data_IF_470485145845
#
_entry.id   IF_470485145845
#
_cell.length_a   1.000
_cell.length_b   1.000
_cell.length_c   1.000
_cell.angle_alpha   90.00
_cell.angle_beta   90.00
_cell.angle_gamma   90.00
#
_symmetry.space_group_name_H-M   'P 1'
#
loop_
_entity.id
_entity.type
_entity.pdbx_description
1 polymer ?
#
# COMPACT_ATOMS: atom_id res chain seq x y z
N UNK A 1 14.76 23.14 -55.54
CA UNK A 1 13.54 23.63 -55.45
C UNK A 1 12.24 22.88 -54.85
N UNK A 2 12.67 21.90 -53.81
CA UNK A 2 11.84 20.51 -53.99
C UNK A 2 11.68 20.85 -52.14
N UNK A 3 12.20 21.58 -51.95
CA UNK A 3 12.33 21.32 -50.15
C UNK A 3 11.06 21.97 -49.55
N UNK A 4 10.68 22.99 -49.95
CA UNK A 4 9.40 24.24 -49.52
C UNK A 4 8.03 23.71 -49.55
N UNK A 5 7.80 22.63 -50.22
CA UNK A 5 6.62 22.29 -50.41
C UNK A 5 5.94 20.97 -49.32
N UNK A 6 6.69 20.57 -48.85
CA UNK A 6 6.49 19.16 -48.03
C UNK A 6 6.43 19.22 -46.16
N UNK A 7 7.17 20.42 -45.97
CA UNK A 7 7.28 20.92 -44.48
C UNK A 7 5.63 21.43 -43.98
N UNK A 8 5.03 22.27 -44.65
CA UNK A 8 3.75 22.66 -44.08
C UNK A 8 2.57 21.16 -43.61
N UNK A 9 3.02 20.33 -44.63
CA UNK A 9 2.27 18.81 -43.94
C UNK A 9 2.46 18.52 -42.96
N UNK A 10 3.09 18.42 -42.14
CA UNK A 10 4.18 17.59 -41.14
C UNK A 10 3.66 18.54 -40.18
N UNK A 11 3.31 19.68 -40.28
CA UNK A 11 3.22 20.87 -38.57
C UNK A 11 1.77 20.89 -38.23
N UNK A 12 1.30 20.00 -38.84
CA UNK A 12 -0.89 19.75 -38.48
C UNK A 12 -0.68 18.42 -37.77
N UNK A 13 0.20 17.75 -37.41
CA UNK A 13 -0.17 17.12 -36.12
C UNK A 13 -0.18 17.39 -35.13
N UNK A 14 -1.13 17.98 -33.93
CA UNK A 14 -0.86 18.56 -33.10
C UNK A 14 -0.25 17.67 -31.67
N UNK A 15 0.71 18.05 -31.47
CA UNK A 15 1.67 17.13 -30.88
C UNK A 15 1.22 16.96 -29.51
N UNK A 16 0.18 17.48 -28.71
CA UNK A 16 -0.21 16.93 -28.39
C UNK A 16 -1.36 15.81 -28.27
N UNK A 17 -2.27 15.89 -29.09
CA UNK A 17 -2.51 14.30 -29.51
C UNK A 17 -1.44 13.07 -29.94
N UNK A 18 -0.30 13.43 -30.79
CA UNK A 18 0.75 12.87 -31.04
C UNK A 18 1.64 12.41 -29.80
N UNK A 19 1.63 12.97 -28.37
CA UNK A 19 1.95 12.95 -27.23
C UNK A 19 0.85 11.84 -26.49
N UNK A 20 -0.20 11.92 -26.50
CA UNK A 20 -1.09 11.19 -26.12
C UNK A 20 -1.62 9.70 -27.06
N UNK A 21 -1.31 9.62 -28.17
CA UNK A 21 -1.05 8.62 -28.81
C UNK A 21 -0.28 7.89 -28.55
N UNK A 22 1.55 8.16 -28.30
CA UNK A 22 2.54 7.88 -28.05
C UNK A 22 2.13 7.08 -26.87
N UNK A 23 1.86 8.03 -25.65
CA UNK A 23 1.05 7.16 -24.45
C UNK A 23 0.42 5.98 -24.40
N UNK A 24 -0.32 6.34 -25.24
CA UNK A 24 -1.29 4.98 -25.36
C UNK A 24 -0.72 4.05 -25.73
N UNK A 25 -0.11 3.82 -26.94
CA UNK A 25 0.45 2.69 -27.29
C UNK A 25 1.81 2.41 -26.18
N UNK A 26 2.55 2.93 -25.70
CA UNK A 26 3.25 2.93 -24.46
C UNK A 26 2.58 2.09 -23.14
N UNK A 27 1.16 2.56 -22.97
CA UNK A 27 0.58 1.80 -21.58
C UNK A 27 1.22 3.44 -20.54
N UNK A 28 1.56 4.87 -21.16
CA UNK A 28 1.92 5.54 -20.33
C UNK A 28 0.32 6.57 -20.54
N UNK A 29 -0.66 5.79 -20.87
CA UNK A 29 -2.02 7.06 -20.08
C UNK A 29 -2.09 7.50 -18.90
N UNK A 30 -2.64 8.67 -18.97
CA UNK A 30 -2.67 9.62 -17.81
C UNK A 30 -3.52 8.47 -16.80
N UNK A 31 -4.59 8.06 -17.30
CA UNK A 31 -5.77 7.30 -16.70
C UNK A 31 -4.74 6.19 -16.01
N UNK A 32 -3.63 5.41 -16.14
CA UNK A 32 -2.89 4.55 -15.42
C UNK A 32 -1.77 5.19 -14.15
N UNK A 33 -2.31 6.35 -13.99
CA UNK A 33 -1.89 6.78 -12.66
C UNK A 33 -2.88 6.39 -11.74
N UNK A 34 -2.65 4.73 -11.78
CA UNK A 34 -3.50 3.87 -10.71
C UNK A 34 -3.00 5.04 -9.20
N UNK A 35 -4.01 5.44 -9.41
CA UNK A 35 -4.15 6.74 -7.92
C UNK A 35 -3.38 4.96 -7.05
N UNK A 36 -2.28 5.73 -6.00
CA UNK A 36 -1.90 4.78 -5.01
C UNK A 36 -2.62 5.11 -3.60
N UNK A 37 -3.77 4.11 -3.96
CA UNK A 37 -4.72 4.32 -2.76
C UNK A 37 -3.67 3.98 -1.76
N UNK A 38 -3.30 5.24 -0.81
CA UNK A 38 -3.00 4.68 0.55
C UNK A 38 -3.72 4.51 1.18
N UNK A 39 -3.04 2.87 2.30
CA UNK A 39 -3.94 2.52 3.38
C UNK A 39 -4.46 3.87 4.41
N UNK A 40 -6.04 3.69 4.79
CA UNK A 40 -6.60 4.66 5.75
C UNK A 40 -7.07 4.22 6.71
N UNK A 41 -7.23 4.60 7.87
CA UNK A 41 -7.16 4.56 9.26
C UNK A 41 -8.61 4.75 9.85
N UNK A 42 -9.86 3.72 10.60
CA UNK A 42 -10.25 4.14 10.89
C UNK A 42 -10.75 3.21 12.37
N UNK A 43 -11.19 4.15 13.31
CA UNK A 43 -11.11 3.50 14.51
C UNK A 43 -12.77 3.44 14.78
N UNK A 44 -13.19 2.30 15.52
CA UNK A 44 -14.81 1.21 16.03
C UNK A 44 -14.72 0.96 17.45
N UNK A 45 -15.59 1.21 17.95
CA UNK A 45 -16.16 0.68 19.35
C UNK A 45 -17.01 -0.61 19.12
N UNK A 46 -16.18 -1.89 19.92
CA UNK A 46 -16.57 -2.99 19.91
C UNK A 46 -17.97 -3.00 20.26
N UNK A 47 -19.09 -3.19 19.32
CA UNK A 47 -20.43 -3.65 19.89
C UNK A 47 -20.89 -4.93 20.14
N UNK A 48 -22.45 -5.04 20.03
CA UNK A 48 -22.92 -6.52 20.70
C UNK A 48 -22.69 -7.27 19.79
N UNK A 49 -22.93 -6.56 18.15
CA UNK A 49 -22.90 -7.40 16.64
C UNK A 49 -21.50 -7.89 16.83
N UNK A 50 -20.88 -7.22 16.77
CA UNK A 50 -19.33 -7.90 16.27
C UNK A 50 -18.66 -8.76 17.30
N UNK A 51 -18.83 -8.81 18.66
CA UNK A 51 -18.70 -9.78 19.49
C UNK A 51 -19.69 -10.95 19.24
N UNK A 52 -20.27 -10.73 18.65
CA UNK A 52 -21.73 -11.98 18.27
C UNK A 52 -20.96 -12.65 16.76
N UNK A 53 -20.80 -11.96 16.11
CA UNK A 53 -19.76 -12.04 14.78
C UNK A 53 -18.16 -12.73 15.11
N UNK A 54 -17.64 -12.38 16.13
CA UNK A 54 -16.49 -12.64 16.68
C UNK A 54 -16.88 -13.92 16.84
N UNK A 55 -17.61 -14.97 17.61
CA UNK A 55 -17.97 -15.83 18.27
C UNK A 55 -17.33 -16.10 19.38
N UNK A 56 -16.53 -15.42 19.83
CA UNK A 56 -15.77 -15.88 20.83
C UNK A 56 -14.03 -16.12 20.30
N UNK A 57 -13.86 -15.86 18.72
CA UNK A 57 -12.52 -16.74 18.57
C UNK A 57 -11.53 -15.45 18.65
N UNK A 58 -10.16 -15.72 18.58
CA UNK A 58 -9.14 -14.47 18.73
C UNK A 58 -8.91 -14.13 17.68
N UNK A 59 -8.55 -13.24 17.04
CA UNK A 59 -8.31 -12.58 15.85
C UNK A 59 -7.46 -13.29 15.21
N UNK A 60 -6.61 -13.85 15.13
CA UNK A 60 -5.59 -15.14 14.45
C UNK A 60 -6.62 -15.95 13.91
N UNK A 61 -8.00 -16.52 14.53
CA UNK A 61 -8.97 -17.38 13.61
C UNK A 61 -9.78 -16.70 13.47
N UNK A 62 -10.04 -15.19 13.72
CA UNK A 62 -10.80 -14.40 12.94
C UNK A 62 -10.40 -13.89 11.45
N UNK A 63 -9.28 -13.94 11.60
CA UNK A 63 -8.58 -13.82 10.13
C UNK A 63 -9.12 -12.71 9.16
N UNK A 64 -9.83 -11.60 10.01
CA UNK A 64 -10.09 -10.28 9.99
C UNK A 64 -9.68 -9.86 8.70
N UNK A 65 -8.27 -9.71 8.61
CA UNK A 65 -7.61 -8.99 6.89
C UNK A 65 -7.97 -9.97 6.41
N UNK A 66 -8.16 -11.34 6.17
CA UNK A 66 -8.13 -12.52 5.02
C UNK A 66 -9.74 -11.88 4.30
N UNK A 67 -10.60 -11.35 5.29
CA UNK A 67 -12.29 -11.23 4.77
C UNK A 67 -12.10 -10.17 4.65
N UNK A 68 -11.96 -9.19 5.32
CA UNK A 68 -12.24 -7.95 4.77
C UNK A 68 -10.90 -7.03 4.05
N UNK A 69 -9.88 -7.35 4.30
CA UNK A 69 -8.93 -6.54 3.61
C UNK A 69 -8.07 -5.54 4.63
N UNK A 70 -8.85 -5.62 5.83
CA UNK A 70 -8.32 -4.56 6.30
C UNK A 70 -7.66 -5.54 7.86
N UNK A 71 -6.91 -4.42 8.54
CA UNK A 71 -5.88 -5.08 9.38
C UNK A 71 -6.48 -4.53 11.07
N UNK A 72 -6.27 -4.94 12.01
CA UNK A 72 -6.56 -4.56 13.14
C UNK A 72 -5.10 -4.09 13.97
N UNK A 73 -4.97 -2.56 14.03
CA UNK A 73 -3.57 -2.11 14.35
C UNK A 73 -3.37 -1.84 15.71
N UNK A 74 -4.36 -1.30 15.85
CA UNK A 74 -4.24 -0.96 17.86
C UNK A 74 -6.07 -1.29 18.61
N UNK A 75 -5.61 -1.90 19.55
CA UNK A 75 -7.12 -2.12 20.55
C UNK A 75 -6.54 -0.92 21.74
N UNK A 76 -7.68 -0.54 22.24
CA UNK A 76 -7.96 0.39 23.53
C UNK A 76 -9.06 -0.89 24.41
N UNK A 77 -8.36 -1.66 25.26
CA UNK A 77 -9.46 -2.01 26.52
C UNK A 77 -9.15 -1.47 27.72
N UNK A 78 -10.26 -1.21 28.72
CA UNK A 78 -9.99 -0.30 29.86
C UNK A 78 -9.02 0.78 29.94
N UNK A 79 -9.37 1.52 28.80
CA UNK A 79 -8.14 2.73 28.84
C UNK A 79 -7.06 2.61 28.41
N UNK A 80 -6.46 1.21 28.06
CA UNK A 80 -5.00 1.27 27.86
C UNK A 80 -4.46 0.50 26.24
N UNK A 81 -3.88 1.20 25.83
CA UNK A 81 -3.77 1.04 24.23
C UNK A 81 -2.91 0.33 24.12
N UNK A 82 -2.50 -0.78 22.90
CA UNK A 82 -1.95 -1.72 22.63
C UNK A 82 -2.26 -2.35 21.55
N UNK A 83 -0.76 -2.45 20.89
CA UNK A 83 -0.97 -3.51 19.13
C UNK A 83 -1.81 -4.87 20.19
N UNK A 84 -2.49 -5.00 19.31
CA UNK A 84 -3.40 -6.55 19.60
C UNK A 84 -2.85 -7.62 18.98
N UNK A 85 -2.47 -8.83 20.62
CA UNK A 85 -1.98 -9.98 20.14
C UNK A 85 -2.77 -10.88 19.24
N UNK A 86 -2.29 -11.90 18.11
CA UNK A 86 -3.25 -12.67 17.50
C UNK A 86 -4.17 -13.62 18.58
N UNK A 87 -4.11 -13.67 19.61
CA UNK A 87 -4.27 -14.19 20.71
C UNK A 87 -5.76 -13.58 21.44
N UNK A 88 -5.78 -11.94 21.21
CA UNK A 88 -6.66 -11.33 21.69
C UNK A 88 -8.03 -11.79 21.56
N UNK A 89 -8.79 -12.05 22.07
CA UNK A 89 -10.55 -11.87 21.44
C UNK A 89 -10.76 -10.50 21.89
N UNK A 90 -11.59 -10.13 20.75
CA UNK A 90 -12.69 -8.66 21.07
C UNK A 90 -13.72 -8.87 22.03
N UNK A 91 -14.02 -8.05 22.89
CA UNK A 91 -14.86 -7.44 24.19
C UNK A 91 -16.18 -6.67 23.35
N UNK A 92 -16.84 -6.70 24.40
CA UNK A 92 -17.72 -5.28 24.25
C UNK A 92 -17.33 -4.23 25.14
N UNK A 93 -16.89 -3.23 24.36
CA UNK A 93 -16.46 -2.12 24.73
C UNK A 93 -14.87 -1.77 24.21
N UNK A 94 -14.11 -2.53 23.62
CA UNK A 94 -13.12 -2.38 23.38
C UNK A 94 -13.06 -1.37 22.09
N UNK A 95 -12.05 -0.43 21.58
CA UNK A 95 -11.55 0.39 20.55
C UNK A 95 -10.81 -0.31 20.23
N UNK A 96 -10.92 0.04 19.37
CA UNK A 96 -9.87 -0.88 17.46
C UNK A 96 -9.87 -0.07 16.11
N UNK A 97 -8.71 0.31 15.96
CA UNK A 97 -8.42 0.85 14.84
C UNK A 97 -8.49 -0.31 13.90
N UNK A 98 -8.80 0.00 12.50
CA UNK A 98 -8.98 -0.90 11.55
C UNK A 98 -7.89 -0.08 10.18
N UNK A 99 -7.01 -0.80 10.03
CA UNK A 99 -5.91 0.38 8.86
C UNK A 99 -6.17 -0.67 7.46
N UNK A 100 -6.74 -0.35 6.45
CA UNK A 100 -7.30 -0.79 4.93
C UNK A 100 -7.35 -0.17 4.02
N UNK A 101 -7.34 -0.31 2.72
CA UNK A 101 -7.54 0.49 1.54
C UNK A 101 -9.20 0.89 1.57
N UNK A 102 -9.48 1.83 1.17
CA UNK A 102 -10.92 2.81 1.12
C UNK A 102 -12.08 1.67 0.72
N UNK A 103 -11.09 1.28 -0.64
CA UNK A 103 -12.61 -0.23 -1.25
C UNK A 103 -12.60 -1.41 0.17
N UNK A 104 -11.57 -1.69 0.74
CA UNK A 104 -11.87 -2.83 2.11
C UNK A 104 -12.52 -2.06 3.23
N UNK A 105 -12.51 -0.91 3.60
CA UNK A 105 -13.55 -0.29 4.66
C UNK A 105 -14.91 -0.43 4.07
N UNK A 106 -15.07 -0.22 2.85
CA UNK A 106 -15.88 -0.10 1.99
C UNK A 106 -17.28 -1.68 2.12
N UNK A 107 -16.26 -2.95 2.46
CA UNK A 107 -16.94 -3.72 2.00
C UNK A 107 -16.75 -4.41 3.50
N UNK A 108 -16.69 -3.81 4.42
CA UNK A 108 -16.62 -4.46 5.86
C UNK A 108 -17.73 -5.04 5.96
N UNK A 109 -18.36 -5.81 6.67
CA UNK A 109 -19.98 -6.24 6.82
C UNK A 109 -20.42 -5.36 8.00
N UNK A 110 -21.87 -5.57 7.80
CA UNK A 110 -22.91 -4.88 8.43
C UNK A 110 -22.31 -4.73 10.14
N UNK A 111 -21.68 -5.55 10.27
CA UNK A 111 -21.19 -5.78 12.24
C UNK A 111 -20.37 -5.07 12.09
N UNK A 112 -19.67 -4.93 11.23
CA UNK A 112 -18.25 -3.95 11.76
C UNK A 112 -18.87 -1.87 11.67
N UNK A 113 -19.54 -2.05 10.55
CA UNK A 113 -20.16 -0.63 10.36
C UNK A 113 -20.99 -0.62 11.33
N UNK A 114 -22.08 -1.14 12.14
CA UNK A 114 -23.13 -0.99 13.04
C UNK A 114 -22.04 -0.78 14.45
N UNK A 115 -20.94 -0.68 14.32
CA UNK A 115 -19.93 -0.20 15.25
C UNK A 115 -19.83 0.89 15.50
N UNK A 116 -19.82 1.56 16.68
CA UNK A 116 -19.80 3.52 16.58
C UNK A 116 -18.18 3.52 16.37
N UNK A 117 -18.23 4.61 14.86
CA UNK A 117 -17.17 4.85 14.60
C UNK A 117 -16.73 5.95 16.14
N UNK A 118 -15.36 5.76 16.06
CA UNK A 118 -14.59 6.61 17.08
C UNK A 118 -13.53 7.64 16.30
N UNK A 119 -13.52 9.17 17.24
CA UNK A 119 -12.95 9.95 16.31
C UNK A 119 -11.76 10.08 17.93
N UNK A 120 -10.89 9.35 18.05
CA UNK A 120 -9.70 8.89 19.15
C UNK A 120 -8.54 9.13 18.47
N UNK A 121 -7.62 10.44 18.91
CA UNK A 121 -6.68 10.60 18.18
C UNK A 121 -5.42 9.70 18.59
N UNK A 122 -5.41 9.15 19.37
CA UNK A 122 -4.42 8.00 20.26
C UNK A 122 -4.64 6.56 19.16
N UNK A 123 -5.51 6.74 18.84
CA UNK A 123 -6.25 5.25 18.23
C UNK A 123 -6.11 5.27 16.87
N UNK A 124 -5.80 6.94 16.07
CA UNK A 124 -5.90 6.71 14.33
C UNK A 124 -4.60 7.92 14.13
N UNK A 125 -3.65 8.13 15.91
CA UNK A 125 -2.33 8.44 15.31
C UNK A 125 -1.29 7.37 15.19
N UNK A 126 -1.50 6.90 13.61
CA UNK A 126 -0.55 6.35 13.10
C UNK A 126 0.39 6.73 11.94
N UNK A 127 2.01 6.28 11.80
CA UNK A 127 2.88 7.23 10.87
C UNK A 127 2.38 6.30 9.36
N UNK A 128 1.96 6.30 8.56
CA UNK A 128 1.90 5.68 7.52
C UNK A 128 2.78 5.85 6.48
N UNK A 129 3.91 4.93 6.02
CA UNK A 129 4.76 5.50 5.16
C UNK A 129 4.64 4.59 4.16
N UNK A 130 4.94 5.11 2.73
CA UNK A 130 5.16 4.19 1.50
C UNK A 130 6.50 4.22 1.69
N UNK A 131 7.01 3.12 0.97
CA UNK A 131 8.64 2.95 1.09
C UNK A 131 8.91 1.42 0.14
N UNK A 132 9.91 1.97 -0.86
CA UNK A 132 10.44 1.13 -1.69
C UNK A 132 11.18 0.23 -1.33
N UNK A 133 11.30 -0.99 -1.06
CA UNK A 133 11.72 -2.64 -0.74
C UNK A 133 12.60 -3.20 -1.91
N UNK A 134 14.04 -3.26 -1.74
CA UNK A 134 14.87 -3.96 -2.76
C UNK A 134 14.91 -5.32 -2.41
N UNK A 135 14.26 -6.06 -3.09
CA UNK A 135 14.79 -7.55 -2.68
C UNK A 135 16.00 -7.99 -3.18
N UNK A 136 16.43 -8.66 -2.01
CA UNK A 136 17.68 -9.30 -1.77
C UNK A 136 18.17 -10.51 -1.25
N UNK A 137 17.56 -10.37 -0.15
CA UNK A 137 17.62 -11.54 0.58
C UNK A 137 16.76 -12.83 -0.02
N UNK A 138 17.47 -14.30 0.59
CA UNK A 138 17.16 -15.54 0.21
C UNK A 138 15.42 -15.71 0.48
N UNK A 139 15.24 -15.05 1.43
CA UNK A 139 13.53 -15.32 2.25
C UNK A 139 12.24 -14.80 1.02
N UNK A 140 13.11 -14.04 0.08
CA UNK A 140 11.92 -13.22 -1.06
C UNK A 140 12.61 -13.89 -2.34
N UNK A 141 13.73 -13.60 -2.62
CA UNK A 141 13.99 -14.04 -3.36
C UNK A 141 13.86 -15.89 -4.20
N UNK A 142 13.24 -15.65 -5.56
CA UNK A 142 12.58 -16.92 -5.93
C UNK A 142 11.50 -17.73 -5.46
N UNK A 143 10.58 -16.93 -4.85
CA UNK A 143 9.32 -16.87 -4.09
C UNK A 143 8.61 -16.23 -4.92
N UNK A 144 7.06 -16.62 -4.68
CA UNK A 144 6.00 -16.44 -4.87
C UNK A 144 5.83 -15.06 -4.28
N UNK A 145 5.13 -13.95 -4.84
CA UNK A 145 4.85 -12.76 -3.97
C UNK A 145 3.78 -12.66 -2.75
N UNK A 146 2.88 -13.91 -2.79
CA UNK A 146 1.96 -14.60 -1.74
C UNK A 146 2.46 -15.53 -0.53
N UNK A 147 4.23 -15.86 -0.76
CA UNK A 147 4.18 -16.15 0.29
C UNK A 147 5.13 -15.28 1.19
N UNK A 148 5.23 -13.95 0.90
CA UNK A 148 5.46 -13.03 1.71
C UNK A 148 4.27 -12.49 2.88
N UNK A 149 3.53 -12.84 2.24
CA UNK A 149 2.15 -12.78 3.08
C UNK A 149 1.85 -11.26 3.62
N UNK A 150 2.19 -9.79 3.01
CA UNK A 150 2.27 -8.71 3.56
C UNK A 150 1.31 -8.29 4.24
N UNK A 151 0.06 -8.27 4.02
CA UNK A 151 -1.25 -8.06 4.75
C UNK A 151 -0.81 -8.83 6.02
N UNK A 152 -0.72 -9.91 6.24
CA UNK A 152 -0.49 -10.35 7.80
C UNK A 152 0.29 -9.86 8.38
N UNK A 153 1.00 -8.94 7.51
CA UNK A 153 2.37 -8.09 8.66
C UNK A 153 1.82 -6.69 8.79
N UNK A 154 0.39 -6.36 8.13
CA UNK A 154 0.00 -4.83 8.13
C UNK A 154 0.98 -3.91 7.19
N UNK A 155 1.30 -4.55 6.43
CA UNK A 155 1.81 -4.15 4.83
C UNK A 155 1.12 -4.27 3.99
N UNK A 156 0.85 -3.31 2.95
CA UNK A 156 -0.16 -3.23 1.64
C UNK A 156 1.09 -3.23 0.73
N UNK A 157 0.98 -3.55 -0.47
CA UNK A 157 1.54 -3.63 -1.97
C UNK A 157 0.99 -2.98 -2.81
N UNK A 158 1.45 -1.50 -3.10
CA UNK A 158 1.33 -0.88 -4.29
C UNK A 158 1.53 -0.76 -5.36
N UNK A 159 2.84 -1.16 -5.99
CA UNK A 159 3.68 -1.56 -6.99
C UNK A 159 4.52 -2.51 -6.75
N UNK A 160 5.41 -3.44 -8.29
CA UNK A 160 6.04 -4.57 -8.10
C UNK A 160 6.87 -4.13 -9.82
N UNK A 161 8.01 -3.52 -9.34
CA UNK A 161 8.60 -3.12 -10.53
C UNK A 161 10.47 -4.33 -10.93
N UNK A 162 9.94 -4.12 -11.55
CA UNK A 162 11.25 -5.04 -12.09
C UNK A 162 11.88 -4.66 -13.34
N UNK A 163 13.20 -3.78 -13.19
CA UNK A 163 13.80 -3.34 -14.46
C UNK A 163 13.40 -1.86 -15.23
N UNK A 164 12.54 -1.19 -14.41
CA UNK A 164 11.67 0.02 -14.38
C UNK A 164 10.78 -0.35 -15.10
N UNK A 165 10.10 -1.52 -15.02
CA UNK A 165 8.89 -2.02 -15.76
C UNK A 165 8.10 -2.11 -14.29
N UNK A 166 6.84 -1.51 -14.48
CA UNK A 166 5.95 -2.17 -13.69
C UNK A 166 5.14 -3.15 -13.88
N UNK A 167 4.99 -4.07 -12.74
CA UNK A 167 4.38 -5.31 -13.46
C UNK A 167 3.33 -5.35 -12.51
N UNK A 168 2.35 -6.25 -13.46
CA UNK A 168 0.98 -6.37 -12.85
C UNK A 168 0.96 -7.01 -11.50
N UNK A 169 0.26 -6.96 -10.78
CA UNK A 169 -0.07 -7.41 -9.08
C UNK A 169 -0.79 -8.45 -9.41
N UNK A 170 0.31 -9.79 -9.32
CA UNK A 170 -0.62 -11.14 -8.81
C UNK A 170 -0.28 -11.58 -8.15
N UNK A 171 -0.40 -12.87 -7.22
CA UNK A 171 0.00 -13.56 -5.99
C UNK A 171 1.02 -14.91 -6.68
N UNK A 172 0.67 -14.90 -7.31
CA UNK A 172 1.76 -15.90 -8.54
C UNK A 172 3.23 -15.30 -8.98
N UNK A 173 2.98 -14.16 -8.90
CA UNK A 173 4.58 -13.54 -9.38
C UNK A 173 5.83 -14.08 -8.36
N UNK A 174 6.65 -14.48 -8.86
CA UNK A 174 8.04 -15.07 -8.83
C UNK A 174 8.86 -13.68 -8.53
N UNK A 175 9.01 -13.55 -7.57
CA UNK A 175 10.10 -12.13 -6.92
C UNK A 175 11.78 -13.00 -7.31
N UNK A 176 12.54 -11.54 -8.03
CA UNK A 176 13.76 -12.04 -8.73
C UNK A 176 14.11 -10.57 -7.70
N UNK A 177 16.25 -11.56 -7.47
CA UNK A 177 16.80 -10.26 -7.13
C UNK A 177 16.56 -8.62 -7.67
N UNK A 178 16.21 -7.80 -6.84
CA UNK A 178 16.79 -6.63 -7.70
C UNK A 178 15.03 -5.85 -7.67
N UNK A 179 14.07 -6.92 -7.55
CA UNK A 179 12.72 -6.36 -7.89
C UNK A 179 12.50 -5.10 -6.62
N UNK A 180 12.44 -4.57 -7.12
CA UNK A 180 11.38 -3.33 -6.08
C UNK A 180 9.93 -3.27 -6.02
N UNK A 181 9.50 -3.79 -4.27
CA UNK A 181 8.21 -3.43 -3.99
C UNK A 181 8.17 -2.01 -3.16
N UNK A 182 6.72 -1.23 -4.10
CA UNK A 182 6.48 -0.17 -3.47
C UNK A 182 5.51 -0.33 -1.84
N UNK A 183 5.62 -0.63 -0.80
CA UNK A 183 5.22 -1.21 0.15
C UNK A 183 4.56 0.56 0.95
N UNK A 184 3.14 0.16 1.49
CA UNK A 184 2.64 1.28 2.46
C UNK A 184 2.33 0.02 3.79
N UNK A 185 2.08 0.83 4.99
CA UNK A 185 2.16 0.44 6.02
C UNK A 185 2.51 1.26 6.89
N UNK A 186 2.54 1.02 8.58
CA UNK A 186 3.14 1.59 9.71
C UNK A 186 5.02 1.66 9.69
N UNK A 187 5.30 2.35 9.88
CA UNK A 187 6.97 2.39 9.98
C UNK A 187 7.42 1.56 10.28
N UNK A 188 7.18 0.90 11.54
CA UNK A 188 8.06 -0.08 11.93
C UNK A 188 7.65 -1.24 11.07
N UNK A 189 6.36 -1.45 10.58
CA UNK A 189 6.29 -2.95 10.26
C UNK A 189 7.16 -2.95 8.73
N UNK A 190 7.08 -1.54 7.82
CA UNK A 190 7.51 -1.52 6.66
C UNK A 190 8.96 -1.78 6.87
N UNK A 191 9.53 -1.22 7.72
CA UNK A 191 10.95 -1.58 8.05
C UNK A 191 11.06 -2.98 8.38
N UNK A 192 10.86 -3.57 9.72
CA UNK A 192 10.74 -4.94 9.47
C UNK A 192 10.64 -6.05 8.74
N UNK A 193 9.29 -5.78 7.52
CA UNK A 193 9.54 -6.22 6.39
C UNK A 193 10.63 -6.25 5.35
N UNK A 194 11.39 -4.64 5.60
CA UNK A 194 12.58 -4.71 4.59
C UNK A 194 13.55 -5.19 5.05
N UNK A 195 14.05 -5.34 6.29
CA UNK A 195 14.83 -6.18 7.14
C UNK A 195 14.87 -7.31 6.45
N UNK A 196 13.80 -8.36 6.21
CA UNK A 196 13.57 -9.26 6.46
C UNK A 196 14.06 -9.85 4.55
N UNK A 197 13.45 -9.21 3.32
CA UNK A 197 13.09 -9.10 2.07
C UNK A 197 14.53 -8.36 1.56
N UNK A 198 15.11 -7.44 2.21
CA UNK A 198 16.12 -6.49 1.34
C UNK A 198 16.02 -5.12 2.13
N UNK A 199 16.30 -4.11 1.38
CA UNK A 199 16.35 -2.81 1.91
C UNK A 199 15.72 -2.24 1.28
N UNK A 200 15.39 -0.85 2.48
CA UNK A 200 14.94 0.46 1.62
C UNK A 200 15.80 0.75 0.69
N UNK A 201 15.19 1.52 -0.42
CA UNK A 201 15.93 2.12 -1.70
C UNK A 201 16.13 3.45 -0.99
N UNK A 202 16.89 4.00 -1.16
CA UNK A 202 17.57 5.16 -0.54
C UNK A 202 17.60 6.21 -2.06
N UNK A 203 16.20 7.03 -1.64
CA UNK A 203 16.37 8.00 -2.96
C UNK A 203 16.75 8.87 -2.42
N UNK A 204 17.93 9.02 -3.37
CA UNK A 204 19.09 10.34 -3.50
C UNK A 204 18.29 11.07 -3.66
N UNK A 205 17.07 12.16 -3.18
CA UNK A 205 17.12 13.46 -4.26
C UNK A 205 18.01 13.65 -4.69
N UNK A 206 18.06 13.70 -6.37
CA UNK A 206 18.94 14.33 -6.79
C UNK A 206 19.57 15.87 -6.30
N UNK A 207 20.35 15.86 -5.45
CA UNK A 207 20.93 17.67 -5.00
C UNK A 207 20.63 18.10 -6.71
N UNK A 208 20.32 19.04 -6.90
CA UNK A 208 20.54 19.88 -8.48
C UNK A 208 22.03 20.02 -7.94
N UNK A 209 22.48 19.10 -8.86
CA UNK A 209 24.11 19.85 -9.31
C UNK A 209 24.00 20.77 -10.45
N UNK A 210 23.21 21.63 -10.68
CA UNK A 210 22.87 22.43 -11.82
C UNK A 210 23.26 23.86 -10.60
N UNK A 211 23.14 23.68 -8.96
CA UNK A 211 23.01 25.08 -8.14
C UNK A 211 24.44 24.37 -7.46
N UNK A 212 25.49 23.42 -7.80
CA UNK A 212 26.72 23.53 -7.63
C UNK A 212 27.76 24.28 -8.89
N UNK A 213 27.24 24.38 -9.98
CA UNK A 213 27.84 24.63 -10.87
C UNK A 213 28.00 26.19 -11.32
N UNK A 214 27.49 27.11 -10.22
CA UNK A 214 26.92 28.11 -10.44
C UNK A 214 27.45 29.28 -9.61
N UNK A 215 28.60 28.52 -8.54
CA UNK A 215 29.66 29.37 -7.40
C UNK A 215 30.58 29.11 -7.63
N UNK A 216 31.10 28.59 -9.34
CA UNK A 216 32.72 28.49 -9.22
C UNK A 216 32.88 29.57 -10.59
#
# INVERSE_FOLDING_TARGET
>A
IFGARYLPRLQHQDLPTCAQQIARERGLDADSQRKVFLPVIRAYRVGPELVAWSGGKNLRELGIHRQTGCYIERLRRNGILASPDGDAVLQLGDEISLVGYPDAHARLDASFRNGKEVFDRDLLDMRIVTEEIVVKNHNAVNKRLSHLKLTDHGCFLNRVIRSQIEMPIDDSIMLNKGDVLQVSGEARRVKSLADRIGFIAIHSQMTDLLAFCAFF
#
